data_IF_617186174130
#
_entry.id   IF_617186174130
#
_cell.length_a   1.000
_cell.length_b   1.000
_cell.length_c   1.000
_cell.angle_alpha   90.00
_cell.angle_beta   90.00
_cell.angle_gamma   90.00
#
_symmetry.space_group_name_H-M   'P 1'
#
loop_
_entity.id
_entity.type
_entity.pdbx_description
1 polymer ?
#
# COMPACT_ATOMS: atom_id res chain seq x y z
N UNK A 1 -5.02 1.07 12.91
CA UNK A 1 -5.39 1.60 11.98
C UNK A 1 -6.75 2.96 11.70
N UNK A 2 -7.42 3.49 12.79
CA UNK A 2 -8.19 4.77 12.60
C UNK A 2 -7.58 6.04 13.12
N UNK A 3 -6.31 5.98 13.28
CA UNK A 3 -5.75 7.57 13.07
C UNK A 3 -5.11 7.11 11.86
N UNK A 4 -4.31 6.26 11.30
CA UNK A 4 -4.20 6.45 9.51
C UNK A 4 -4.93 6.91 8.79
N UNK A 5 -6.12 6.41 8.96
CA UNK A 5 -7.30 6.49 8.05
C UNK A 5 -7.79 8.28 7.88
N UNK A 6 -7.75 8.42 9.39
CA UNK A 6 -8.10 10.03 9.61
C UNK A 6 -7.22 10.95 9.21
N UNK A 7 -5.74 10.74 9.36
CA UNK A 7 -4.53 11.38 8.55
C UNK A 7 -4.49 11.17 7.23
N UNK A 8 -5.24 10.42 6.44
CA UNK A 8 -5.52 10.33 4.86
C UNK A 8 -6.34 11.11 4.92
N UNK A 9 -7.75 10.67 5.29
CA UNK A 9 -8.53 11.79 4.76
C UNK A 9 -8.25 12.85 5.08
N UNK A 10 -7.86 13.80 6.17
CA UNK A 10 -7.25 14.99 6.42
C UNK A 10 -6.48 15.36 5.28
N UNK A 11 -5.46 14.79 4.95
CA UNK A 11 -4.59 15.17 3.74
C UNK A 11 -5.58 15.25 2.04
N UNK A 12 -6.10 13.81 1.75
CA UNK A 12 -6.79 14.18 0.93
C UNK A 12 -7.76 15.12 0.51
N UNK A 13 -8.27 15.66 1.58
CA UNK A 13 -9.36 16.91 1.33
C UNK A 13 -8.89 18.20 1.82
N UNK A 14 -7.97 18.43 2.39
CA UNK A 14 -6.58 19.64 1.75
C UNK A 14 -6.04 19.64 0.78
N UNK A 15 -5.71 18.31 -0.02
CA UNK A 15 -5.63 18.84 -1.40
C UNK A 15 -5.84 18.26 -2.73
N UNK A 16 -7.39 17.74 -2.40
CA UNK A 16 -7.75 17.45 -3.87
C UNK A 16 -9.32 17.45 -3.29
N UNK A 17 -10.05 17.84 -2.53
CA UNK A 17 -11.47 17.50 -2.14
C UNK A 17 -11.98 16.39 -2.56
N UNK A 18 -11.64 15.53 -2.40
CA UNK A 18 -12.10 14.18 -2.70
C UNK A 18 -13.21 13.49 -1.46
N UNK A 19 -14.08 12.50 -2.05
CA UNK A 19 -14.74 12.05 -0.99
C UNK A 19 -14.61 10.50 -0.86
N UNK A 20 -14.15 10.24 -2.39
CA UNK A 20 -13.52 8.58 -2.18
C UNK A 20 -11.93 8.64 -2.61
N UNK A 21 -11.47 7.74 -1.89
CA UNK A 21 -9.89 7.27 -2.21
C UNK A 21 -9.89 6.07 -2.65
N UNK A 22 -9.31 6.08 -3.69
CA UNK A 22 -9.16 4.66 -4.18
C UNK A 22 -8.09 4.47 -4.16
N UNK A 23 -7.15 3.00 -3.77
CA UNK A 23 -5.75 2.99 -3.81
C UNK A 23 -5.42 1.36 -4.47
N UNK A 24 -4.45 1.36 -5.22
CA UNK A 24 -4.02 0.28 -6.42
C UNK A 24 -2.70 -0.31 -5.59
N UNK A 25 -2.18 0.37 -4.92
CA UNK A 25 -0.82 0.03 -4.61
C UNK A 25 -0.41 -0.67 -3.40
N UNK A 26 0.48 -1.13 -3.07
CA UNK A 26 0.31 -2.62 -1.79
C UNK A 26 1.11 -1.31 -0.81
N UNK A 27 1.25 -0.41 -0.74
CA UNK A 27 1.96 0.23 0.66
C UNK A 27 1.00 0.64 0.65
N UNK A 28 0.32 1.38 0.13
CA UNK A 28 -1.00 2.39 0.16
C UNK A 28 -2.14 1.44 0.59
N UNK A 29 -2.14 0.51 0.23
CA UNK A 29 -3.42 -0.44 0.57
C UNK A 29 -2.58 -1.27 2.37
N UNK A 30 -1.83 -1.66 2.64
CA UNK A 30 -1.06 -1.74 3.46
C UNK A 30 -1.80 -0.79 4.85
N UNK A 31 -0.98 0.22 4.28
CA UNK A 31 -1.05 1.45 5.44
C UNK A 31 -2.88 2.01 5.47
N UNK A 32 -3.82 1.35 4.91
CA UNK A 32 -4.99 1.78 4.82
C UNK A 32 -5.43 0.95 5.82
N UNK A 33 -5.22 -0.49 5.31
CA UNK A 33 -6.14 -1.72 5.79
C UNK A 33 -5.40 -2.55 6.52
N UNK A 34 -4.13 -2.74 6.68
CA UNK A 34 -3.06 -3.48 7.52
C UNK A 34 -2.88 -4.95 6.42
N UNK A 35 -3.56 -5.10 5.19
CA UNK A 35 -3.21 -6.48 4.83
C UNK A 35 -2.39 -5.87 3.16
N UNK A 36 -1.58 -6.66 3.60
CA UNK A 36 -0.35 -6.65 2.05
C UNK A 36 -0.78 -7.49 1.05
N UNK A 37 -0.93 -7.47 -0.16
CA UNK A 37 -1.56 -8.25 -0.90
C UNK A 37 -2.53 -7.75 -2.57
N UNK A 38 -2.89 -8.58 -3.43
CA UNK A 38 -3.05 -8.18 -4.58
C UNK A 38 -4.94 -7.92 -4.12
N UNK A 39 -5.29 -6.28 -4.19
CA UNK A 39 -6.56 -5.72 -3.59
C UNK A 39 -6.66 -4.73 -4.16
N UNK A 40 -8.07 -3.88 -4.09
CA UNK A 40 -8.52 -2.33 -4.24
C UNK A 40 -8.68 -2.29 -2.94
N UNK A 41 -7.96 -0.99 -2.56
CA UNK A 41 -8.54 -0.42 -1.13
C UNK A 41 -9.60 0.58 -1.22
N UNK A 42 -10.64 0.75 -0.43
CA UNK A 42 -11.48 2.23 -1.15
C UNK A 42 -11.37 3.01 0.34
N UNK A 43 -11.69 4.15 0.48
CA UNK A 43 -11.80 4.72 2.03
C UNK A 43 -12.94 6.11 1.24
N UNK A 44 -14.00 5.70 1.86
CA UNK A 44 -15.32 6.46 2.05
C UNK A 44 -14.57 8.03 3.22
N UNK A 45 -15.09 9.47 2.72
CA UNK A 45 -15.56 10.04 3.39
C UNK A 45 -15.88 9.80 5.12
N UNK A 46 -16.63 9.49 5.23
CA UNK A 46 -17.11 8.77 6.24
C UNK A 46 -16.11 7.84 7.33
N UNK A 47 -15.44 7.55 6.75
CA UNK A 47 -14.53 6.26 7.25
C UNK A 47 -14.47 5.20 7.09
N UNK A 48 -15.29 4.72 6.31
CA UNK A 48 -15.98 3.45 5.72
C UNK A 48 -14.70 2.37 4.54
N UNK A 49 -14.30 1.88 5.17
CA UNK A 49 -13.25 1.09 4.38
C UNK A 49 -13.63 -0.47 3.84
N UNK A 50 -13.53 -0.37 2.41
CA UNK A 50 -13.34 -1.59 1.80
C UNK A 50 -12.60 -1.98 1.48
N UNK A 51 -12.10 -3.35 0.77
CA UNK A 51 -11.09 -4.09 0.15
C UNK A 51 -11.98 -4.87 -0.74
N UNK A 52 -11.26 -4.62 -1.88
CA UNK A 52 -11.73 -5.55 -2.95
C UNK A 52 -11.08 -6.25 -3.15
N UNK A 53 -11.12 -7.87 -3.42
CA UNK A 53 -9.90 -8.46 -3.22
C UNK A 53 -10.50 -9.62 -4.60
N UNK A 54 -9.45 -10.74 -5.09
CA UNK A 54 -9.62 -11.31 -6.14
C UNK A 54 -10.14 -12.40 -5.08
N UNK A 55 -10.56 -13.75 -5.40
CA UNK A 55 -10.75 -15.24 -4.82
C UNK A 55 -9.90 -15.45 -3.31
N UNK A 56 -8.73 -15.52 -3.93
CA UNK A 56 -7.09 -16.30 -3.44
C UNK A 56 -7.07 -15.47 -2.63
N UNK A 57 -7.52 -14.80 -2.15
CA UNK A 57 -6.86 -12.80 -0.87
C UNK A 57 -8.01 -12.71 -0.65
N UNK A 58 -9.06 -13.16 -0.77
CA UNK A 58 -10.28 -13.31 0.29
C UNK A 58 -10.06 -13.41 1.80
N UNK A 59 -9.89 -14.96 1.82
CA UNK A 59 -9.38 -15.28 3.78
C UNK A 59 -8.15 -14.58 4.30
N UNK A 60 -7.08 -14.27 3.41
CA UNK A 60 -5.79 -13.77 3.66
C UNK A 60 -6.50 -11.84 4.13
N UNK A 61 -7.45 -11.10 3.20
CA UNK A 61 -7.53 -10.24 3.44
C UNK A 61 -8.54 -9.48 4.80
N UNK A 62 -9.54 -11.09 4.94
CA UNK A 62 -10.06 -10.77 5.77
C UNK A 62 -9.52 -11.20 7.33
N UNK A 63 -8.94 -11.75 7.57
CA UNK A 63 -7.67 -12.13 8.58
C UNK A 63 -7.11 -11.05 8.95
N UNK A 64 -6.30 -10.36 7.79
CA UNK A 64 -5.12 -9.53 8.27
C UNK A 64 -5.64 -8.21 8.30
N UNK A 65 -6.92 -7.79 7.55
CA UNK A 65 -7.15 -6.33 7.88
C UNK A 65 -8.04 -5.86 9.21
N UNK A 66 -7.69 -4.58 9.46
CA UNK A 66 -8.99 -4.46 10.40
C UNK A 66 -9.58 -3.44 10.52
N UNK A 67 -11.10 -3.43 10.95
CA UNK A 67 -12.16 -2.43 10.76
C UNK A 67 -12.93 -2.19 9.07
N UNK A 68 -12.15 -3.80 8.34
CA UNK A 68 -12.52 -3.29 6.65
C UNK A 68 -13.92 -4.25 6.49
N UNK A 69 -14.52 -3.85 5.39
CA UNK A 69 -15.50 -4.70 4.80
C UNK A 69 -14.76 -5.17 3.45
N UNK A 70 -14.86 -6.81 3.42
CA UNK A 70 -13.69 -7.47 2.55
C UNK A 70 -14.94 -8.01 1.46
N UNK A 71 -14.68 -7.57 0.08
CA UNK A 71 -15.77 -7.67 -1.09
C UNK A 71 -15.07 -9.06 -2.13
N UNK A 72 -15.07 -10.01 -2.33
CA UNK A 72 -14.68 -10.90 -3.75
C UNK A 72 -15.11 -9.90 -5.22
N UNK A 73 -14.00 -10.41 -5.66
CA UNK A 73 -14.19 -9.95 -7.36
C UNK A 73 -12.82 -10.55 -7.81
N UNK A 74 -13.14 -10.06 -9.26
CA UNK A 74 -12.71 -10.57 -10.27
C UNK A 74 -11.14 -9.95 -10.53
N UNK A 75 -10.33 -10.60 -11.08
CA UNK A 75 -8.23 -9.73 -11.34
C UNK A 75 -8.89 -8.23 -12.14
N UNK A 76 -7.85 -7.55 -12.21
CA UNK A 76 -7.30 -6.80 -13.24
C UNK A 76 -8.77 -5.91 -13.61
N UNK A 77 -8.75 -5.80 -14.86
CA UNK A 77 -9.88 -4.57 -15.38
C UNK A 77 -11.21 -5.52 -15.31
N UNK A 78 -11.30 -6.51 -14.86
CA UNK A 78 -12.88 -7.26 -14.64
C UNK A 78 -13.59 -6.64 -12.70
N UNK A 79 -12.62 -6.29 -12.34
CA UNK A 79 -12.91 -5.67 -10.74
C UNK A 79 -13.35 -4.42 -10.97
N UNK A 80 -13.46 -3.38 -12.08
CA UNK A 80 -13.69 -1.84 -12.17
C UNK A 80 -15.57 -2.45 -12.06
N UNK A 81 -15.70 -3.44 -12.48
CA UNK A 81 -17.82 -3.45 -12.35
C UNK A 81 -17.93 -3.49 -11.13
N UNK A 82 -17.06 -4.15 -9.87
CA UNK A 82 -17.22 -4.23 -8.73
C UNK A 82 -16.99 -3.08 -7.98
N UNK A 83 -16.19 -2.37 -8.45
CA UNK A 83 -15.61 -0.58 -7.80
C UNK A 83 -16.46 0.16 -8.13
N UNK A 84 -17.19 -0.49 -9.03
CA UNK A 84 -18.25 1.18 -9.52
C UNK A 84 -19.02 1.30 -8.43
N UNK A 85 -19.51 0.10 -7.89
CA UNK A 85 -20.62 0.30 -6.96
C UNK A 85 -20.33 1.10 -5.20
N UNK A 86 -19.13 1.14 -5.38
CA UNK A 86 -18.39 2.17 -4.12
C UNK A 86 -18.32 3.35 -4.50
N UNK A 87 -17.98 3.83 -6.08
CA UNK A 87 -17.49 4.84 -6.26
C UNK A 87 -18.38 6.11 -6.17
N UNK A 88 -18.25 6.96 -4.43
CA UNK A 88 -19.24 8.49 -4.61
C UNK A 88 -18.49 9.43 -4.78
N UNK A 89 -19.17 10.82 -5.58
CA UNK A 89 -18.67 12.02 -5.19
C UNK A 89 -17.48 12.35 -5.97
N UNK A 90 -16.40 12.86 -6.07
CA UNK A 90 -15.15 12.92 -6.56
C UNK A 90 -14.67 11.84 -5.79
N UNK A 91 -13.98 11.23 -7.08
CA UNK A 91 -12.53 10.43 -6.93
C UNK A 91 -11.42 10.44 -6.78
N UNK A 92 -10.53 10.22 -5.91
CA UNK A 92 -9.31 10.43 -6.12
C UNK A 92 -8.73 8.47 -6.32
N UNK A 93 -7.52 8.28 -6.91
CA UNK A 93 -7.04 7.40 -6.86
C UNK A 93 -5.14 7.68 -7.23
N UNK A 94 -4.30 6.58 -6.75
CA UNK A 94 -2.98 6.41 -6.73
C UNK A 94 -2.55 5.41 -7.61
N UNK A 95 -3.39 5.02 -8.42
CA UNK A 95 -3.56 4.27 -9.51
C UNK A 95 -1.94 4.67 -10.53
N UNK A 96 -0.87 4.14 -10.83
CA UNK A 96 -0.11 4.54 -11.45
C UNK A 96 0.08 3.51 -12.66
N UNK A 97 -0.44 2.45 -13.00
CA UNK A 97 -0.76 1.48 -14.14
C UNK A 97 -1.57 2.27 -15.18
N UNK A 98 -1.11 2.56 -16.57
CA UNK A 98 -1.44 3.13 -17.32
C UNK A 98 -2.68 2.74 -17.99
N UNK A 99 -2.94 1.42 -18.34
CA UNK A 99 -3.76 0.52 -18.72
C UNK A 99 -5.27 0.89 -17.99
N UNK A 100 -5.41 0.55 -16.15
CA UNK A 100 -5.87 0.39 -15.49
C UNK A 100 -6.83 1.88 -15.07
N UNK A 101 -5.44 2.92 -15.34
CA UNK A 101 -6.05 4.13 -15.56
C UNK A 101 -7.01 4.91 -16.34
N UNK A 102 -6.38 4.22 -17.82
CA UNK A 102 -7.21 4.47 -19.01
C UNK A 102 -8.96 3.58 -19.12
N UNK A 103 -9.08 2.77 -18.32
CA UNK A 103 -9.74 1.63 -18.11
C UNK A 103 -10.80 2.80 -16.52
N UNK A 104 -10.16 2.91 -15.90
CA UNK A 104 -11.07 4.02 -14.63
C UNK A 104 -11.33 5.27 -15.51
N UNK A 105 -10.85 6.02 -16.21
CA UNK A 105 -11.08 7.01 -16.83
C UNK A 105 -12.07 7.06 -18.04
N UNK A 106 -12.26 5.84 -18.51
CA UNK A 106 -13.24 5.58 -19.05
C UNK A 106 -15.28 5.48 -18.29
N UNK A 107 -14.72 4.73 -17.22
CA UNK A 107 -15.68 4.43 -16.79
C UNK A 107 -16.06 5.84 -15.56
N UNK A 108 -14.68 6.83 -14.76
CA UNK A 108 -15.14 7.53 -13.99
C UNK A 108 -14.35 9.03 -14.41
N UNK A 109 -15.04 9.43 -15.51
CA UNK A 109 -14.11 10.73 -16.35
C UNK A 109 -14.04 11.73 -15.62
N UNK A 110 -14.11 11.82 -14.08
CA UNK A 110 -13.52 13.16 -12.98
C UNK A 110 -12.78 12.19 -12.15
N UNK A 111 -11.61 10.93 -12.51
CA UNK A 111 -11.41 10.31 -11.54
C UNK A 111 -9.67 11.42 -11.24
N UNK A 112 -9.54 11.89 -10.61
CA UNK A 112 -8.01 12.87 -10.07
C UNK A 112 -6.95 11.45 -9.76
N UNK A 113 -5.92 11.51 -10.02
CA UNK A 113 -4.59 10.55 -9.89
C UNK A 113 -4.10 11.63 -9.09
N UNK A 114 -3.56 11.11 -7.81
CA UNK A 114 -3.33 11.90 -7.21
C UNK A 114 -2.57 11.11 -5.94
N UNK A 115 -1.28 10.88 -5.89
CA UNK A 115 -0.22 9.59 -4.99
C UNK A 115 0.02 10.44 -3.66
N UNK A 116 0.33 12.05 -3.78
CA UNK A 116 0.79 13.35 -3.08
C UNK A 116 0.35 12.59 -1.64
N UNK A 117 -0.95 12.87 -1.20
CA UNK A 117 -1.34 13.00 -0.24
C UNK A 117 -1.02 11.57 1.12
N UNK A 118 -1.02 10.56 0.00
CA UNK A 118 -0.51 9.15 0.62
C UNK A 118 1.11 9.18 1.77
N UNK A 119 2.02 9.79 0.46
CA UNK A 119 3.45 10.05 0.93
C UNK A 119 2.91 11.31 1.94
N UNK A 120 2.33 11.89 1.87
CA UNK A 120 2.62 12.80 3.41
C UNK A 120 2.19 12.48 5.00
N UNK A 121 1.03 11.20 4.54
CA UNK A 121 -0.02 10.66 5.80
C UNK A 121 1.16 9.80 6.25
N UNK A 122 2.43 9.38 5.10
CA UNK A 122 3.42 8.02 5.60
C UNK A 122 4.84 8.41 6.30
N UNK A 123 5.18 9.85 5.57
CA UNK A 123 6.27 10.18 6.69
C UNK A 123 6.51 10.56 7.89
N UNK A 124 4.85 10.75 8.39
CA UNK A 124 4.73 10.76 9.71
C UNK A 124 4.43 9.40 9.98
N UNK A 125 5.34 8.75 10.95
CA UNK A 125 5.46 6.91 11.56
C UNK A 125 5.05 6.99 13.02
N UNK A 126 3.65 6.03 13.33
CA UNK A 126 3.56 5.77 14.46
C UNK A 126 4.66 5.33 15.68
N UNK A 127 4.48 4.45 16.75
CA UNK A 127 5.42 4.42 17.66
C UNK A 127 5.77 2.66 17.41
N UNK A 128 4.51 1.99 16.52
CA UNK A 128 4.77 0.37 16.21
C UNK A 128 5.55 0.69 14.84
N UNK A 129 5.84 1.78 14.08
CA UNK A 129 6.00 1.56 12.92
C UNK A 129 7.22 1.86 13.06
N UNK A 130 8.04 2.87 14.00
CA UNK A 130 9.71 3.16 14.39
C UNK A 130 10.13 2.28 14.85
N UNK A 131 9.18 0.91 15.96
CA UNK A 131 9.73 0.24 16.51
C UNK A 131 10.21 -0.62 15.30
N UNK A 132 9.16 -0.75 14.43
CA UNK A 132 9.33 -2.00 13.66
C UNK A 132 10.83 -1.62 12.51
N UNK A 133 10.64 -0.53 12.09
CA UNK A 133 11.81 0.27 11.10
C UNK A 133 13.07 0.06 12.15
N UNK A 134 13.36 0.11 13.04
CA UNK A 134 14.62 0.19 14.02
C UNK A 134 15.12 -1.52 14.11
N UNK A 135 14.08 -2.50 14.24
CA UNK A 135 14.01 -3.82 13.87
C UNK A 135 14.82 -4.19 12.74
N UNK A 136 14.21 -3.81 11.48
CA UNK A 136 14.54 -3.67 10.58
C UNK A 136 15.86 -3.47 10.10
N UNK A 137 16.12 -2.19 10.46
CA UNK A 137 17.71 -1.64 10.66
C UNK A 137 18.79 -2.15 11.33
N UNK A 138 18.41 -3.51 12.44
CA UNK A 138 19.38 -3.53 13.21
C UNK A 138 19.78 -4.89 12.13
N UNK A 139 18.86 -5.44 11.71
CA UNK A 139 18.61 -6.68 10.97
C UNK A 139 19.98 -6.21 9.56
N UNK A 140 19.32 -5.70 8.82
CA UNK A 140 20.61 -5.30 7.69
C UNK A 140 21.72 -4.82 8.57
N UNK A 141 22.32 -4.23 9.49
CA UNK A 141 23.48 -3.60 10.28
C UNK A 141 23.99 -5.20 10.43
N UNK A 142 23.31 -6.38 10.80
CA UNK A 142 23.80 -7.57 11.04
C UNK A 142 24.26 -8.26 9.91
N UNK A 143 23.45 -8.32 9.09
CA UNK A 143 23.75 -9.13 7.65
C UNK A 143 24.70 -8.47 6.92
N UNK A 144 25.32 -6.68 7.51
CA UNK A 144 26.42 -6.07 6.61
C UNK A 144 27.60 -6.84 6.97
N UNK A 145 27.14 -6.66 8.70
CA UNK A 145 28.50 -7.12 9.60
C UNK A 145 29.01 -8.42 9.49
N UNK A 146 28.02 -9.51 8.84
CA UNK A 146 28.65 -10.67 8.50
C UNK A 146 29.46 -10.44 7.41
N UNK A 147 28.67 -9.69 6.27
CA UNK A 147 29.16 -9.88 5.03
C UNK A 147 30.72 -9.28 4.70
N UNK A 148 30.94 -8.28 5.73
CA UNK A 148 31.97 -8.12 5.83
C UNK A 148 33.14 -8.72 6.27
N UNK A 149 33.25 -9.55 7.39
CA UNK A 149 33.37 -10.60 7.62
C UNK A 149 33.78 -11.89 6.84
N UNK A 150 33.23 -12.14 6.23
CA UNK A 150 33.32 -13.22 5.01
C UNK A 150 34.02 -12.57 3.83
N UNK A 151 33.90 -11.77 3.36
CA UNK A 151 34.79 -10.90 2.21
C UNK A 151 36.29 -10.61 3.05
N UNK A 152 36.50 -10.80 4.23
CA UNK A 152 37.91 -10.77 4.65
C UNK A 152 38.78 -12.13 4.92
N UNK A 153 37.62 -13.01 5.14
CA UNK A 153 38.64 -14.03 4.58
C UNK A 153 38.64 -14.91 4.03
N UNK A 154 37.58 -14.21 2.69
CA UNK A 154 38.34 -14.70 1.35
C UNK A 154 39.54 -14.29 0.99
N UNK A 155 39.64 -12.89 0.84
CA UNK A 155 40.87 -12.50 0.67
C UNK A 155 41.94 -12.88 1.06
N UNK A 156 42.35 -13.34 2.32
CA UNK A 156 42.69 -14.37 3.01
C UNK A 156 43.13 -15.49 2.68
N UNK A 157 42.57 -15.88 2.28
CA UNK A 157 42.64 -17.33 1.41
C UNK A 157 43.11 -17.56 -0.06
N UNK A 158 42.94 -16.41 -0.86
CA UNK A 158 43.74 -15.92 -1.67
C UNK A 158 45.45 -15.75 -1.89
N UNK A 159 45.43 -15.02 -0.76
CA UNK A 159 46.88 -14.76 -0.83
C UNK A 159 47.98 -15.89 0.02
N UNK A 160 47.19 -16.71 0.28
CA UNK A 160 47.95 -18.66 0.59
C UNK A 160 48.36 -19.20 -0.51
N UNK A 161 47.22 -18.65 -1.64
CA UNK A 161 47.98 -19.95 -2.83
C UNK A 161 48.83 -19.14 -3.99
N UNK A 162 49.48 -18.26 -3.55
CA UNK A 162 50.50 -17.63 -4.47
C UNK A 162 52.23 -17.94 -4.16
N UNK A 163 52.66 -19.05 -3.16
CA UNK A 163 53.70 -19.79 -3.15
C UNK A 163 53.82 -20.79 -3.65
#
# INVERSE_FOLDING_TARGET
MRIRRKRLLKNFQKTTGCDTIVTFEPENLFYLTGFWGEAIGILEKNGNTTIIAPELEVGRAKDESTDCNVIKSDRGVSSLGTLKKFLKGKVCTDCQNYSMMQSLRKSFPKIKNSIEPFYRSREIKDEKEIMLLKKGSKIIDDMFGICAKKSRLGRKNQNSNLF
#
